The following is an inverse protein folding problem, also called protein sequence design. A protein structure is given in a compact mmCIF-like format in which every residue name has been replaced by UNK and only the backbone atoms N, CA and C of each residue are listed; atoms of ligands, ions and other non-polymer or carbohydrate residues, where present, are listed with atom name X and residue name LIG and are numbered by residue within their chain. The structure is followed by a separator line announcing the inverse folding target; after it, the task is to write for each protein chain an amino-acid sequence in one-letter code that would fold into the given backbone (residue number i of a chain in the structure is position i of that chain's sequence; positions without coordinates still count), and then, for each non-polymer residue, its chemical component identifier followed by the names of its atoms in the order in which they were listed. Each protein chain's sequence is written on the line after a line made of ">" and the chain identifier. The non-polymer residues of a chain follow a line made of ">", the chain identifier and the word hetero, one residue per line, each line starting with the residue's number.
data_IF_754319774515
#
_entry.id   IF_754319774515
#
_cell.length_a   1.000
_cell.length_b   1.000
_cell.length_c   1.000
_cell.angle_alpha   90.00
_cell.angle_beta   90.00
_cell.angle_gamma   90.00
#
_symmetry.space_group_name_H-M   'P 1'
#
loop_
_entity.id
_entity.type
_entity.pdbx_description
1 polymer ?
#
# COMPACT_ATOMS: atom_id res chain seq x y z
N UNK A 1 -4.76 13.69 10.22
CA UNK A 1 -3.45 13.91 12.02
C UNK A 1 -2.84 12.94 12.43
N UNK A 2 -3.10 12.28 12.79
CA UNK A 2 -3.08 10.73 13.97
C UNK A 2 -2.27 9.67 13.53
N UNK A 3 -2.77 9.29 12.29
CA UNK A 3 -2.11 8.17 11.26
C UNK A 3 -0.88 8.67 10.93
N UNK A 4 -0.20 9.73 10.85
CA UNK A 4 1.19 10.27 10.72
C UNK A 4 2.01 10.11 11.43
N UNK A 5 1.38 10.66 13.01
CA UNK A 5 2.30 10.81 14.01
C UNK A 5 2.88 9.66 14.66
N UNK A 6 1.35 8.86 14.44
CA UNK A 6 1.37 7.47 15.22
C UNK A 6 2.62 6.40 14.80
N UNK A 7 2.58 6.43 13.29
CA UNK A 7 3.06 5.74 12.24
C UNK A 7 4.77 6.48 12.14
N UNK A 8 5.04 7.29 12.07
CA UNK A 8 6.12 7.77 12.61
C UNK A 8 6.95 7.76 13.51
N UNK A 9 6.07 7.88 14.72
CA UNK A 9 6.50 7.09 16.05
C UNK A 9 6.84 5.62 15.94
N UNK A 10 5.83 4.55 15.67
CA UNK A 10 6.48 2.97 15.92
C UNK A 10 7.53 2.87 14.94
N UNK A 11 7.57 3.66 13.59
CA UNK A 11 8.64 3.14 12.60
C UNK A 11 10.29 3.65 12.60
N UNK A 12 10.16 5.01 13.94
CA UNK A 12 11.11 5.67 13.84
C UNK A 12 11.77 6.30 12.91
N UNK A 13 10.92 6.73 11.93
CA UNK A 13 11.13 7.47 10.95
C UNK A 13 10.70 8.84 11.62
N UNK A 14 11.58 9.62 12.33
CA UNK A 14 11.90 10.95 12.52
C UNK A 14 11.11 11.98 11.65
N UNK A 15 11.77 12.15 10.52
CA UNK A 15 11.08 13.00 9.79
C UNK A 15 9.52 13.06 9.22
N UNK A 16 8.84 12.13 9.22
CA UNK A 16 7.80 12.22 9.56
C UNK A 16 6.89 12.48 10.55
N UNK A 17 7.39 12.96 11.56
CA UNK A 17 7.17 13.83 12.73
C UNK A 17 6.01 15.21 12.54
N UNK A 18 4.98 15.16 13.01
CA UNK A 18 4.35 16.49 12.99
C UNK A 18 3.66 17.45 14.09
N UNK A 19 3.86 18.10 14.49
CA UNK A 19 2.72 18.75 15.59
C UNK A 19 1.92 18.83 15.49
N UNK A 20 0.54 17.78 15.55
CA UNK A 20 -0.48 17.95 15.64
C UNK A 20 -1.17 18.61 16.18
N UNK A 21 -1.25 19.21 17.77
CA UNK A 21 -1.27 20.01 18.61
C UNK A 21 -1.13 21.53 18.14
N UNK A 22 0.19 22.04 17.59
CA UNK A 22 0.03 23.21 16.90
C UNK A 22 -1.12 23.30 15.64
N UNK A 23 -1.02 22.25 15.06
CA UNK A 23 -2.15 22.19 13.71
C UNK A 23 -3.33 22.42 14.35
N UNK A 24 -3.97 21.83 15.49
CA UNK A 24 -5.13 21.98 15.72
C UNK A 24 -5.61 23.39 16.46
N UNK A 25 -4.49 23.90 17.25
CA UNK A 25 -4.21 24.92 17.81
C UNK A 25 -4.92 26.48 17.01
N UNK A 26 -4.48 25.87 15.60
CA UNK A 26 -4.37 27.06 14.59
C UNK A 26 -5.56 27.15 13.84
N UNK A 27 -6.49 25.88 13.99
CA UNK A 27 -7.83 25.52 13.09
C UNK A 27 -8.98 26.80 13.55
N UNK A 28 -9.30 27.23 12.48
CA UNK A 28 -10.95 27.97 12.73
C UNK A 28 -11.66 27.83 11.84
N UNK A 29 -12.80 28.15 11.49
CA UNK A 29 -13.75 27.82 10.66
C UNK A 29 -14.27 29.45 10.33
N UNK A 30 -14.35 29.74 9.08
CA UNK A 30 -14.86 30.50 8.08
C UNK A 30 -15.94 30.15 7.20
N UNK A 31 -17.75 30.41 7.21
CA UNK A 31 -18.29 30.09 6.03
C UNK A 31 -18.40 28.87 5.55
N UNK A 32 -18.75 28.31 6.61
CA UNK A 32 -18.57 26.49 7.33
C UNK A 32 -17.53 25.65 6.75
N UNK A 33 -16.22 26.85 6.96
CA UNK A 33 -15.03 26.12 6.25
C UNK A 33 -13.72 26.42 7.27
N UNK A 34 -13.29 24.54 7.47
CA UNK A 34 -12.18 24.64 8.35
C UNK A 34 -10.80 25.35 7.25
N UNK A 35 -10.27 26.32 8.10
CA UNK A 35 -9.02 27.17 7.41
C UNK A 35 -8.16 27.02 8.62
N UNK A 36 -7.04 27.68 8.45
CA UNK A 36 -6.07 27.50 9.35
C UNK A 36 -5.63 28.85 9.30
N UNK A 37 -5.09 29.37 10.68
CA UNK A 37 -4.70 30.35 10.74
C UNK A 37 -2.98 31.11 10.30
N UNK A 38 -3.13 32.25 9.92
CA UNK A 38 -1.78 32.62 9.17
C UNK A 38 -0.42 32.22 9.64
N UNK A 39 -0.34 32.40 10.88
CA UNK A 39 0.73 31.94 12.22
C UNK A 39 0.99 30.10 12.05
N UNK A 40 -0.08 30.08 11.66
CA UNK A 40 0.14 28.12 11.42
C UNK A 40 0.48 27.87 10.27
N UNK A 41 1.00 29.07 9.06
CA UNK A 41 1.96 28.48 8.40
C UNK A 41 2.76 27.18 7.95
N UNK A 42 4.03 27.62 8.89
CA UNK A 42 4.73 26.25 9.11
C UNK A 42 4.92 25.04 9.38
N UNK A 43 3.35 24.88 10.30
CA UNK A 43 2.85 23.77 11.13
C UNK A 43 2.37 23.11 9.67
N UNK A 44 1.12 23.75 8.56
CA UNK A 44 0.84 22.95 7.79
C UNK A 44 2.28 23.00 6.58
N UNK A 45 3.29 23.55 6.00
CA UNK A 45 4.65 23.08 5.93
C UNK A 45 4.83 21.86 6.00
N UNK A 46 4.91 21.90 7.26
CA UNK A 46 5.97 20.74 7.77
C UNK A 46 4.81 19.11 7.62
N UNK A 47 3.84 19.24 8.23
CA UNK A 47 2.86 18.40 7.87
C UNK A 47 3.11 17.86 6.68
N UNK A 48 2.91 19.07 5.49
CA UNK A 48 3.26 18.42 3.96
C UNK A 48 4.17 17.76 3.57
N UNK A 49 5.22 18.25 4.16
CA UNK A 49 6.92 17.45 4.05
C UNK A 49 6.96 16.27 4.76
N UNK A 50 6.25 16.02 5.85
CA UNK A 50 6.20 15.23 6.78
C UNK A 50 5.51 13.76 5.75
N UNK A 51 4.34 14.39 5.74
CA UNK A 51 3.53 13.58 4.46
C UNK A 51 3.92 13.02 3.47
N UNK A 52 4.55 13.49 2.82
CA UNK A 52 5.66 12.97 1.61
C UNK A 52 6.53 12.00 2.34
N UNK A 53 7.68 12.30 2.78
CA UNK A 53 8.51 11.85 3.80
C UNK A 53 7.98 9.70 3.88
N UNK A 54 7.01 10.32 4.73
CA UNK A 54 6.19 9.05 5.29
C UNK A 54 5.51 7.57 4.23
N UNK A 55 5.26 8.96 2.94
CA UNK A 55 4.73 8.02 1.90
C UNK A 55 5.85 6.91 1.08
N UNK A 56 7.04 8.27 1.14
CA UNK A 56 8.03 7.09 0.47
C UNK A 56 8.96 6.45 1.67
N UNK A 57 8.91 6.70 2.60
CA UNK A 57 9.87 6.09 3.68
C UNK A 57 8.93 4.89 4.05
N UNK A 58 8.08 4.66 4.29
CA UNK A 58 6.94 3.57 5.04
C UNK A 58 6.07 2.85 4.11
N UNK A 59 4.98 3.91 3.40
CA UNK A 59 3.80 3.23 3.07
C UNK A 59 4.20 2.81 1.52
N UNK A 60 5.02 3.53 0.98
CA UNK A 60 5.57 3.07 -0.49
C UNK A 60 7.19 2.27 -0.25
N UNK A 61 7.06 2.12 0.83
CA UNK A 61 8.57 1.30 1.08
C UNK A 61 8.80 -0.36 0.58
N UNK A 62 9.83 -0.50 -0.84
CA UNK A 62 10.21 -1.54 -1.55
C UNK A 62 9.60 -2.66 -0.59
N UNK A 63 10.00 -3.14 0.13
CA UNK A 63 9.91 -4.46 1.09
C UNK A 63 8.58 -4.41 1.22
N UNK A 64 7.76 -3.28 2.04
CA UNK A 64 6.53 -3.81 2.14
C UNK A 64 5.38 -3.74 0.98
N UNK A 65 5.64 -2.87 0.02
CA UNK A 65 5.05 -3.04 -1.60
C UNK A 65 5.44 -4.99 -2.22
N UNK A 66 6.68 -4.83 -1.73
CA UNK A 66 6.49 -6.72 -1.79
C UNK A 66 5.96 -7.63 -1.04
N UNK A 67 5.93 -7.47 0.35
CA UNK A 67 4.79 -7.71 1.03
C UNK A 67 3.46 -8.25 0.51
N UNK A 68 3.00 -6.90 0.21
CA UNK A 68 2.07 -6.88 -0.16
C UNK A 68 1.28 -7.25 -1.26
N UNK A 69 1.59 -7.41 -2.68
CA UNK A 69 1.88 -7.85 -3.77
C UNK A 69 1.60 -9.42 -3.49
N UNK A 70 3.03 -10.19 -2.61
CA UNK A 70 2.93 -11.27 -2.49
C UNK A 70 1.79 -12.16 -1.92
N UNK A 71 1.48 -11.04 -0.79
CA UNK A 71 -0.18 -11.72 0.22
C UNK A 71 -1.43 -11.65 -1.11
N UNK A 72 -1.63 -10.26 -1.61
CA UNK A 72 -2.79 -10.35 -2.38
C UNK A 72 -2.54 -11.50 -3.56
N UNK A 73 -1.29 -11.90 -3.93
CA UNK A 73 -1.28 -13.43 -5.03
C UNK A 73 -1.46 -14.75 -4.02
N UNK A 74 -1.13 -14.82 -3.28
CA UNK A 74 -1.54 -15.88 -1.92
C UNK A 74 -3.12 -15.99 -1.79
N UNK A 75 -3.50 -14.86 -1.97
CA UNK A 75 -5.16 -14.66 -1.67
C UNK A 75 -6.05 -15.32 -3.01
N UNK A 76 -5.44 -14.76 -4.10
CA UNK A 76 -5.66 -14.71 -5.42
C UNK A 76 -5.44 -16.88 -5.71
N UNK A 77 -4.27 -17.20 -5.65
CA UNK A 77 -3.98 -18.78 -5.78
C UNK A 77 -4.75 -19.56 -5.20
N UNK A 78 -5.41 -19.12 -3.69
CA UNK A 78 -6.25 -19.87 -2.70
C UNK A 78 -7.46 -19.25 -3.51
N UNK A 79 -7.92 -18.64 -3.97
CA UNK A 79 -9.76 -18.78 -5.07
C UNK A 79 -9.29 -19.26 -6.24
N UNK A 80 -8.36 -19.25 -6.63
CA UNK A 80 -8.16 -20.40 -8.10
C UNK A 80 -8.37 -21.75 -7.37
N UNK A 81 -7.39 -22.31 -6.13
CA UNK A 81 -7.67 -23.38 -5.76
C UNK A 81 -9.17 -23.97 -5.17
N UNK A 82 -9.42 -22.97 -4.61
CA UNK A 82 -10.80 -23.41 -3.81
C UNK A 82 -11.58 -23.48 -4.78
N UNK A 83 -11.58 -22.73 -6.33
CA UNK A 83 -13.24 -22.39 -7.28
C UNK A 83 -12.86 -23.96 -8.09
N UNK A 84 -11.21 -24.35 -8.06
CA UNK A 84 -10.83 -25.38 -8.69
C UNK A 84 -11.98 -26.84 -7.63
N UNK A 85 -12.70 -26.65 -6.61
CA UNK A 85 -12.45 -27.79 -5.74
C UNK A 85 -11.57 -28.75 -4.80
N UNK A 86 -10.43 -27.90 -4.72
CA UNK A 86 -9.45 -27.98 -4.12
C UNK A 86 -9.90 -27.46 -2.45
N UNK A 87 -9.72 -28.69 -1.20
CA UNK A 87 -10.20 -27.90 0.58
C UNK A 87 -8.90 -27.18 0.49
N UNK A 88 -8.67 -26.00 1.07
CA UNK A 88 -7.58 -25.42 1.88
C UNK A 88 -7.32 -25.58 3.24
N UNK A 89 -7.86 -26.18 3.85
CA UNK A 89 -8.55 -26.58 5.32
C UNK A 89 -8.73 -25.55 6.33
N UNK A 90 -9.09 -24.38 5.71
CA UNK A 90 -9.84 -23.28 5.89
C UNK A 90 -10.98 -23.12 6.60
N UNK A 91 -11.59 -22.71 7.47
CA UNK A 91 -13.00 -22.77 8.29
C UNK A 91 -13.40 -21.09 8.56
N UNK A 92 -14.52 -20.51 8.91
CA UNK A 92 -15.17 -19.58 8.87
C UNK A 92 -14.65 -18.33 7.79
N UNK A 93 -15.02 -17.06 8.23
CA UNK A 93 -14.93 -15.78 7.20
C UNK A 93 -14.31 -15.92 6.38
N UNK A 94 -13.05 -16.18 6.54
CA UNK A 94 -11.85 -16.19 5.42
C UNK A 94 -12.57 -17.31 4.23
N UNK A 95 -13.01 -18.74 4.28
CA UNK A 95 -13.06 -19.58 3.60
C UNK A 95 -14.58 -18.78 2.39
N UNK A 96 -15.33 -18.17 3.75
CA UNK A 96 -16.45 -17.08 2.74
C UNK A 96 -16.19 -16.61 1.92
N UNK A 97 -15.07 -15.59 1.82
CA UNK A 97 -14.80 -14.59 0.93
C UNK A 97 -13.77 -15.47 0.05
N UNK A 98 -12.98 -16.14 0.11
CA UNK A 98 -12.50 -17.12 -0.98
C UNK A 98 -13.58 -17.78 -1.84
N UNK A 99 -14.58 -18.11 -1.48
CA UNK A 99 -16.01 -18.54 -2.29
C UNK A 99 -16.52 -17.57 -2.64
N UNK A 100 -16.67 -16.27 -2.22
CA UNK A 100 -17.67 -15.13 -2.84
C UNK A 100 -17.43 -14.91 -4.28
N UNK A 101 -18.74 -14.86 -4.92
CA UNK A 101 -18.69 -14.32 -6.05
C UNK A 101 -18.54 -12.62 -6.10
N UNK A 102 -17.72 -11.94 -6.62
CA UNK A 102 -17.77 -10.72 -6.99
C UNK A 102 -18.68 -9.83 -7.59
N UNK A 103 -19.55 -10.53 -8.20
CA UNK A 103 -20.74 -10.00 -9.07
C UNK A 103 -21.89 -10.32 -8.03
N UNK A 104 -21.84 -10.86 -6.84
CA UNK A 104 -23.19 -10.79 -5.88
C UNK A 104 -23.10 -9.03 -5.04
N UNK A 105 -23.93 -8.53 -4.44
CA UNK A 105 -24.44 -7.54 -4.06
C UNK A 105 -24.05 -7.88 -2.13
N UNK A 106 -23.34 -7.34 -1.81
CA UNK A 106 -22.70 -7.39 -0.16
C UNK A 106 -24.23 -7.79 0.53
N UNK A 107 -24.16 -8.64 1.32
CA UNK A 107 -25.12 -8.57 2.23
C UNK A 107 -24.83 -9.06 3.64
N UNK A 108 -26.04 -8.74 4.73
CA UNK A 108 -26.08 -9.06 5.83
C UNK A 108 -24.78 -10.11 6.17
N UNK A 109 -25.07 -10.97 5.60
CA UNK A 109 -23.94 -12.66 6.17
C UNK A 109 -22.58 -11.86 5.40
N UNK A 110 -22.40 -11.47 4.54
CA UNK A 110 -21.17 -10.67 4.46
C UNK A 110 -20.61 -9.92 4.71
N UNK A 111 -21.40 -8.58 5.96
CA UNK A 111 -21.25 -8.28 6.73
C UNK A 111 -21.03 -8.66 8.30
N UNK A 112 -21.30 -9.68 8.27
CA UNK A 112 -21.17 -10.73 9.77
C UNK A 112 -19.67 -11.54 9.55
N UNK A 113 -19.65 -12.06 8.39
CA UNK A 113 -18.18 -12.74 8.22
C UNK A 113 -17.30 -11.70 8.42
N UNK A 114 -17.45 -10.44 7.22
CA UNK A 114 -16.26 -9.65 7.48
C UNK A 114 -16.24 -9.01 8.76
N UNK A 115 -16.87 -8.92 9.66
CA UNK A 115 -16.65 -8.28 11.16
C UNK A 115 -16.24 -9.50 12.14
N UNK A 116 -15.90 -10.65 11.43
CA UNK A 116 -15.52 -12.13 12.49
C UNK A 116 -13.85 -12.39 11.22
N UNK A 117 -13.52 -11.31 10.46
CA UNK A 117 -12.26 -11.71 9.88
C UNK A 117 -11.19 -10.29 10.12
N UNK A 118 -10.22 -11.07 10.77
CA UNK A 118 -9.27 -10.35 11.13
C UNK A 118 -7.57 -11.04 10.90
N UNK A 119 -6.50 -10.08 11.29
CA UNK A 119 -5.43 -10.74 11.00
C UNK A 119 -4.72 -11.99 11.42
N UNK A 120 -5.56 -12.59 12.36
CA UNK A 120 -5.40 -13.61 12.70
C UNK A 120 -5.93 -14.99 11.97
N UNK A 121 -6.46 -14.79 11.30
CA UNK A 121 -7.77 -15.11 9.91
C UNK A 121 -6.54 -15.63 9.19
N UNK A 122 -5.92 -14.89 8.77
CA UNK A 122 -5.06 -14.55 7.63
C UNK A 122 -3.37 -14.99 7.88
N UNK A 123 -3.18 -15.18 9.29
CA UNK A 123 -1.88 -15.47 9.77
C UNK A 123 -2.22 -16.69 9.98
N UNK A 124 -2.82 -17.61 10.12
CA UNK A 124 -3.05 -18.82 9.97
C UNK A 124 -3.46 -19.41 9.30
N UNK A 125 -4.00 -19.09 8.08
CA UNK A 125 -4.00 -19.23 6.80
C UNK A 125 -2.71 -19.62 6.16
N UNK A 126 -1.90 -18.34 6.30
CA UNK A 126 -0.81 -18.23 5.93
C UNK A 126 0.33 -19.73 6.18
N UNK A 127 0.47 -19.79 7.59
CA UNK A 127 0.65 -20.72 8.47
C UNK A 127 0.59 -22.51 8.11
N UNK A 128 -0.85 -22.64 8.22
CA UNK A 128 -1.27 -23.26 7.70
C UNK A 128 -0.76 -24.06 5.59
N UNK A 129 -0.38 -23.15 5.38
CA UNK A 129 -0.13 -23.16 3.54
C UNK A 129 0.88 -23.20 3.40
N UNK A 130 1.96 -23.18 4.17
CA UNK A 130 3.25 -23.35 4.05
C UNK A 130 3.34 -24.72 3.90
N UNK A 131 2.61 -26.04 4.61
CA UNK A 131 2.67 -27.37 3.87
C UNK A 131 1.61 -27.57 2.99
N UNK A 132 1.14 -26.77 2.17
CA UNK A 132 -0.41 -27.12 1.60
C UNK A 132 1.05 -27.66 0.36
N UNK A 133 0.16 -28.78 -0.57
CA UNK A 133 0.66 -29.73 -1.75
C UNK A 133 0.68 -28.88 -2.74
N UNK A 134 0.15 -27.66 -3.52
CA UNK A 134 0.15 -26.63 -4.31
C UNK A 134 1.41 -25.79 -3.68
N UNK A 135 2.73 -26.11 -4.53
CA UNK A 135 3.63 -25.50 -4.96
C UNK A 135 3.75 -23.69 -5.00
N UNK A 136 3.10 -23.05 -5.57
CA UNK A 136 2.82 -21.59 -5.62
C UNK A 136 2.23 -21.49 -4.07
N UNK A 137 1.22 -21.53 -3.85
CA UNK A 137 0.62 -21.29 -2.45
C UNK A 137 1.44 -21.57 -1.25
N UNK A 138 2.22 -23.03 -0.93
CA UNK A 138 2.92 -22.83 -0.41
C UNK A 138 4.54 -22.39 -0.13
N UNK A 139 5.37 -21.85 -1.12
CA UNK A 139 6.30 -20.91 -1.85
C UNK A 139 5.96 -19.69 -1.23
N UNK A 140 5.15 -19.46 -1.75
CA UNK A 140 4.49 -17.56 -1.12
C UNK A 140 4.25 -17.70 0.21
N UNK A 141 3.47 -18.35 0.61
CA UNK A 141 2.85 -18.73 2.32
C UNK A 141 4.48 -18.73 2.91
N UNK A 142 5.32 -19.92 2.57
CA UNK A 142 6.40 -19.54 2.87
C UNK A 142 7.46 -18.45 3.05
N UNK A 143 7.23 -17.46 1.87
CA UNK A 143 7.90 -15.95 1.47
C UNK A 143 7.28 -14.63 2.84
N UNK A 144 6.08 -15.15 3.33
CA UNK A 144 5.82 -14.01 3.99
C UNK A 144 6.18 -14.64 5.81
N UNK A 145 5.77 -15.93 6.16
CA UNK A 145 6.00 -16.41 7.38
C UNK A 145 7.17 -16.39 7.63
N UNK A 146 8.48 -17.04 7.10
CA UNK A 146 9.88 -16.98 7.03
C UNK A 146 10.37 -15.67 6.97
N UNK A 147 9.98 -14.61 6.26
CA UNK A 147 10.28 -12.93 5.52
C UNK A 147 11.48 -13.29 4.62
N UNK A 148 11.10 -13.88 3.82
CA UNK A 148 12.25 -14.45 2.68
C UNK A 148 11.50 -13.64 1.25
N UNK A 149 11.27 -12.32 1.65
CA UNK A 149 11.02 -11.57 0.62
C UNK A 149 11.78 -11.63 -1.26
N UNK A 150 10.73 -11.51 -1.74
CA UNK A 150 11.68 -11.56 -3.54
C UNK A 150 12.55 -10.28 -3.23
N UNK A 151 13.57 -10.28 -4.34
CA UNK A 151 14.29 -8.98 -4.72
C UNK A 151 13.10 -7.83 -5.74
N UNK A 152 13.15 -7.31 -5.26
CA UNK A 152 12.20 -5.74 -5.75
C UNK A 152 13.37 -4.91 -6.49
N UNK A 153 13.41 -4.62 -7.55
CA UNK A 153 13.95 -3.06 -8.31
C UNK A 153 12.48 -1.77 -8.63
N UNK A 154 12.84 -1.07 -8.15
CA UNK A 154 12.05 0.21 -8.28
C UNK A 154 12.75 1.67 -9.38
N UNK A 155 12.04 1.64 -10.63
CA UNK A 155 12.94 2.87 -11.57
C UNK A 155 11.49 3.76 -12.38
N UNK A 156 11.61 4.69 -12.54
CA UNK A 156 11.15 5.36 -13.35
C UNK A 156 10.68 5.13 -14.20
N UNK A 157 11.24 4.70 -15.27
CA UNK A 157 10.68 3.62 -16.49
C UNK A 157 9.63 2.43 -16.22
N UNK A 158 9.23 1.75 -16.97
CA UNK A 158 8.50 0.39 -17.26
C UNK A 158 9.37 -0.46 -17.71
N UNK A 159 9.24 -1.78 -16.74
CA UNK A 159 10.13 -2.59 -17.10
C UNK A 159 10.31 -3.79 -19.15
N UNK A 160 10.88 -3.77 -18.87
CA UNK A 160 10.90 -4.56 -20.46
C UNK A 160 9.95 -5.92 -20.42
N UNK A 161 8.87 -6.45 -21.27
CA UNK A 161 8.50 -7.58 -21.37
C UNK A 161 9.21 -8.55 -21.27
N UNK A 162 10.13 -8.67 -22.14
CA UNK A 162 11.09 -9.11 -22.99
C UNK A 162 11.85 -10.17 -21.57
N UNK A 163 12.43 -9.37 -21.04
CA UNK A 163 13.16 -9.74 -19.53
C UNK A 163 12.50 -10.06 -18.49
N UNK A 164 11.37 -9.75 -18.84
CA UNK A 164 10.28 -10.43 -17.09
C UNK A 164 9.68 -11.55 -17.86
N UNK A 165 9.19 -11.99 -18.83
CA UNK A 165 9.10 -13.23 -19.82
C UNK A 165 10.24 -14.54 -19.63
N UNK A 166 11.67 -13.61 -20.10
CA UNK A 166 12.67 -14.46 -19.68
C UNK A 166 12.89 -15.49 -18.48
N UNK A 167 12.49 -14.12 -17.33
CA UNK A 167 12.59 -14.56 -15.88
C UNK A 167 11.75 -16.00 -15.63
N UNK A 168 10.43 -15.09 -16.31
CA UNK A 168 9.42 -16.01 -15.68
C UNK A 168 9.33 -17.95 -16.09
N UNK A 169 10.16 -17.57 -17.89
CA UNK A 169 10.35 -18.75 -18.53
C UNK A 169 11.91 -19.84 -17.47
N UNK A 170 12.76 -19.20 -16.99
CA UNK A 170 13.53 -19.75 -16.08
C UNK A 170 13.31 -20.21 -14.71
N UNK A 171 12.19 -19.67 -14.16
CA UNK A 171 11.36 -20.03 -13.13
C UNK A 171 10.82 -20.97 -13.58
N UNK A 172 9.95 -20.82 -14.46
CA UNK A 172 8.70 -21.87 -14.95
C UNK A 172 10.19 -23.47 -15.00
N UNK A 173 10.85 -23.33 -15.67
CA UNK A 173 11.48 -24.90 -16.38
C UNK A 173 12.53 -25.21 -14.92
N UNK A 174 13.21 -24.41 -14.37
CA UNK A 174 13.46 -24.54 -12.65
C UNK A 174 12.71 -25.35 -12.00
N UNK A 175 11.38 -25.02 -11.87
CA UNK A 175 10.61 -25.41 -10.97
C UNK A 175 9.30 -26.60 -11.46
N UNK A 176 9.79 -26.76 -12.93
CA UNK A 176 8.17 -27.63 -13.48
C UNK A 176 7.06 -26.99 -13.41
N UNK A 177 6.79 -25.55 -13.30
CA UNK A 177 6.13 -25.26 -13.45
C UNK A 177 4.77 -24.47 -14.66
N UNK A 178 3.77 -24.22 -15.19
CA UNK A 178 3.35 -23.89 -16.13
C UNK A 178 3.70 -21.91 -15.94
N UNK A 179 3.39 -21.43 -17.31
CA UNK A 179 3.65 -20.10 -17.33
C UNK A 179 2.73 -19.50 -16.71
N UNK A 180 1.72 -19.69 -15.94
CA UNK A 180 0.35 -19.37 -15.63
C UNK A 180 1.02 -19.16 -13.89
N UNK A 181 1.64 -20.41 -13.02
CA UNK A 181 2.22 -20.54 -11.85
C UNK A 181 3.36 -19.87 -11.81
N UNK A 182 4.32 -19.40 -12.72
CA UNK A 182 5.52 -18.79 -12.67
C UNK A 182 4.97 -17.26 -12.85
N UNK A 183 3.95 -16.93 -13.20
CA UNK A 183 3.35 -15.36 -13.59
C UNK A 183 3.43 -14.77 -11.22
N UNK A 184 3.25 -15.60 -10.60
CA UNK A 184 3.03 -15.75 -9.37
C UNK A 184 4.22 -15.35 -8.87
N UNK A 185 5.01 -15.41 -9.23
CA UNK A 185 6.98 -15.61 -8.60
C UNK A 185 7.02 -14.13 -9.08
N UNK A 186 7.45 -14.16 -10.71
CA UNK A 186 7.99 -12.96 -11.39
C UNK A 186 7.19 -11.93 -12.25
N UNK A 187 6.33 -10.45 -11.10
CA UNK A 187 5.77 -10.03 -12.06
C UNK A 187 5.81 -8.01 -11.70
N UNK A 188 5.42 -7.74 -12.29
CA UNK A 188 5.60 -6.21 -12.62
C UNK A 188 4.40 -5.04 -11.77
N UNK A 189 4.56 -4.13 -11.74
CA UNK A 189 3.41 -3.04 -11.26
C UNK A 189 4.24 -1.83 -10.99
N UNK A 190 2.84 -0.58 -11.04
CA UNK A 190 3.44 0.69 -10.52
C UNK A 190 2.96 1.23 -9.51
N UNK A 191 3.35 1.94 -9.04
CA UNK A 191 3.32 3.02 -7.92
C UNK A 191 3.21 4.41 -8.39
N UNK A 192 2.32 5.24 -7.85
CA UNK A 192 2.32 6.38 -7.43
C UNK A 192 1.81 7.15 -6.80
N UNK A 193 2.64 8.45 -6.40
CA UNK A 193 2.34 9.22 -5.09
C UNK A 193 1.68 10.56 -5.37
N UNK A 194 0.61 11.23 -4.84
CA UNK A 194 0.69 12.92 -5.24
C UNK A 194 0.25 13.35 -4.20
N UNK A 195 1.39 13.93 -3.31
CA UNK A 195 1.28 14.88 -2.10
C UNK A 195 0.91 15.56 -1.25
N UNK A 196 0.72 16.37 -2.14
CA UNK A 196 -0.82 17.22 -2.39
C UNK A 196 -1.31 17.35 -3.70
N UNK A 197 -2.88 17.45 -3.59
CA UNK A 197 -3.73 17.63 -4.64
C UNK A 197 -4.55 19.07 -4.31
N UNK A 198 -4.06 20.09 -5.60
CA UNK A 198 -4.25 21.42 -5.01
C UNK A 198 -6.14 21.89 -5.98
N UNK A 199 -6.42 21.00 -6.49
CA UNK A 199 -7.54 20.52 -6.86
C UNK A 199 -8.68 19.83 -5.53
N UNK A 200 -8.33 19.15 -4.81
CA UNK A 200 -9.45 18.49 -4.25
C UNK A 200 -8.53 18.55 -2.36
N UNK A 201 -7.76 18.89 -2.25
CA UNK A 201 -6.63 19.00 -0.88
C UNK A 201 -6.79 20.43 -0.47
N UNK A 202 -6.81 21.38 -0.55
CA UNK A 202 -6.84 23.01 -0.45
C UNK A 202 -6.83 23.42 1.03
N UNK A 203 -5.56 23.90 1.59
CA UNK A 203 -5.64 24.05 2.94
C UNK A 203 -5.45 25.93 3.06
N UNK A 204 -6.58 26.13 3.43
CA UNK A 204 -6.76 27.84 3.31
C UNK A 204 -6.44 28.38 4.07
N UNK A 205 -5.56 29.21 4.42
CA UNK A 205 -5.56 30.35 5.79
C UNK A 205 -6.18 31.42 5.38
N UNK A 206 -6.11 31.80 6.87
CA UNK A 206 -7.19 33.16 7.28
C UNK A 206 -6.02 33.74 8.12
N UNK A 207 -5.98 34.66 6.82
CA UNK A 207 -5.19 36.23 7.68
C UNK A 207 -5.36 37.30 8.28
N UNK A 208 -4.53 37.71 8.90
CA UNK A 208 -5.50 39.22 10.00
C UNK A 208 -6.15 40.12 9.67
N UNK A 209 -6.32 40.43 8.24
CA UNK A 209 -7.11 41.11 7.26
C UNK A 209 -8.54 40.50 7.21
N UNK A 210 -8.97 39.12 7.47
CA UNK A 210 -9.66 38.13 7.31
C UNK A 210 -9.90 37.57 5.91
N UNK A 211 -8.79 38.28 5.28
CA UNK A 211 -8.83 37.62 3.51
C UNK A 211 -8.50 36.03 4.06
N UNK A 212 -8.75 34.89 2.84
CA UNK A 212 -8.43 33.30 2.78
C UNK A 212 -7.16 33.72 1.38
N UNK A 213 -6.37 32.98 1.58
CA UNK A 213 -5.27 32.45 0.78
C UNK A 213 -4.74 31.03 1.11
N UNK A 214 -4.76 30.65 -0.47
CA UNK A 214 -4.09 28.95 -0.25
C UNK A 214 -2.87 28.82 -0.28
N UNK A 215 -2.11 27.90 0.97
CA UNK A 215 -1.02 27.54 1.59
C UNK A 215 -0.21 27.61 0.52
N UNK A 216 -0.60 27.54 -0.97
CA UNK A 216 0.44 26.93 -2.17
C UNK A 216 0.71 28.37 -2.80
N UNK A 217 0.32 29.12 -2.22
CA UNK A 217 0.28 31.11 -2.70
C UNK A 217 0.84 31.40 -1.96
N UNK A 218 0.13 30.85 -0.51
CA UNK A 218 0.93 32.10 0.78
C UNK A 218 2.51 31.69 1.29
N UNK A 219 2.86 30.41 0.78
CA UNK A 219 4.49 29.90 1.02
C UNK A 219 5.11 30.34 0.35
N UNK A 220 6.27 31.10 0.17
CA UNK A 220 7.53 31.42 -0.64
C UNK A 220 8.31 30.47 -1.04
N UNK A 221 8.25 29.22 -0.47
CA UNK A 221 8.74 27.99 -1.27
C UNK A 221 8.55 27.25 -2.18
N UNK A 222 9.78 26.98 -2.89
CA UNK A 222 9.51 26.32 -4.05
C UNK A 222 8.62 24.96 -3.71
N UNK A 223 9.03 24.50 -2.57
CA UNK A 223 8.46 23.09 -1.96
C UNK A 223 7.20 22.66 -2.00
N UNK A 224 6.13 23.38 -2.19
CA UNK A 224 4.72 22.92 -2.32
C UNK A 224 4.34 22.77 -3.63
N UNK A 225 4.59 23.68 -5.03
CA UNK A 225 4.43 23.43 -5.98
C UNK A 225 5.24 21.51 -6.33
N UNK A 226 6.76 21.65 -5.69
CA UNK A 226 7.30 20.57 -6.38
C UNK A 226 6.48 19.32 -5.36
N UNK A 227 5.14 19.36 -4.23
CA UNK A 227 4.60 18.49 -3.66
C UNK A 227 3.10 18.20 -4.41
N UNK A 228 2.88 19.11 -5.22
CA UNK A 228 1.98 18.86 -6.36
C UNK A 228 1.91 18.45 -7.93
N UNK A 229 3.48 16.98 -8.28
CA UNK A 229 3.58 16.56 -9.06
C UNK A 229 3.18 15.40 -8.37
N UNK A 230 2.70 14.67 -9.42
CA UNK A 230 2.39 13.18 -9.36
C UNK A 230 3.80 12.16 -9.89
N UNK A 231 4.10 11.97 -9.17
CA UNK A 231 5.65 10.46 -9.21
C UNK A 231 4.87 9.59 -9.61
N UNK A 232 5.14 8.63 -10.98
CA UNK A 232 5.06 7.52 -10.81
C UNK A 232 6.22 6.35 -10.99
N UNK A 233 6.39 5.44 -10.12
CA UNK A 233 7.37 4.26 -10.45
C UNK A 233 7.25 3.23 -11.29
N UNK A 234 7.72 2.28 -11.56
CA UNK A 234 7.71 1.31 -11.91
C UNK A 234 8.59 0.11 -11.05
N UNK A 235 7.68 -1.45 -10.13
CA UNK A 235 8.80 -2.13 -9.69
C UNK A 235 8.55 -3.30 -10.51
N UNK A 236 10.00 -4.00 -10.37
CA UNK A 236 9.83 -5.57 -10.96
C UNK A 236 9.91 -6.45 -9.34
N UNK A 237 9.31 -7.33 -9.45
CA UNK A 237 9.57 -8.43 -8.42
C UNK A 237 9.90 -10.03 -8.80
N UNK A 238 10.81 -10.74 -8.32
CA UNK A 238 11.11 -12.08 -8.82
C UNK A 238 11.99 -12.54 -7.90
N UNK A 239 12.13 -13.57 -7.34
CA UNK A 239 13.04 -14.74 -6.58
C UNK A 239 14.23 -14.30 -6.69
N UNK A 240 14.60 -14.55 -5.60
CA UNK A 240 16.60 -13.86 -5.40
C UNK A 240 17.37 -14.98 -6.69
N UNK A 241 16.38 -15.79 -6.26
CA UNK A 241 17.59 -17.34 -7.00
C UNK A 241 17.69 -16.80 -8.43
N UNK A 242 16.67 -15.71 -8.86
CA UNK A 242 17.03 -15.81 -10.26
C UNK A 242 18.05 -14.23 -10.96
N UNK A 243 18.47 -13.59 -9.79
CA UNK A 243 19.75 -12.56 -10.04
C UNK A 243 20.33 -12.49 -10.37
#
# INVERSE_FOLDING_TARGET
>A
LDFLRRDSFYTGVAEGSISAQRLIAMLHVVDDCLVVEEKGIHSVENFLVARRLMYWQVYLHKASLCAEHILMKIIKRARELKCSGIDLGIVGSLNYFLSYDQNEELSQESLDHFLNLDDIDILAALKLWMSHDDFVLSQLSKTIIKRRLFKIKIKEAEFSDEKLEEKRQKFAKKHNLSTHDASYFVFTGSISNLAYNQSKENITLLRKDGSLIDVAQASDQLHIKALSEKVVKYFQCYPKTLE
#
